data_IF_636979018989
#
_entry.id   IF_636979018989
#
_cell.length_a   1.000
_cell.length_b   1.000
_cell.length_c   1.000
_cell.angle_alpha   90.00
_cell.angle_beta   90.00
_cell.angle_gamma   90.00
#
_symmetry.space_group_name_H-M   'P 1'
#
loop_
_entity.id
_entity.type
_entity.pdbx_description
1 polymer ?
#
# COMPACT_ATOMS: atom_id res chain seq x y z
N UNK A 1 16.60 -30.14 10.56
CA UNK A 1 15.26 -29.66 11.18
C UNK A 1 14.27 -28.95 9.87
N UNK A 2 13.27 -29.62 9.69
CA UNK A 2 12.20 -29.42 8.49
C UNK A 2 11.89 -27.62 9.53
N UNK A 3 12.26 -26.59 9.21
CA UNK A 3 11.78 -25.15 9.08
C UNK A 3 10.56 -24.76 8.15
N UNK A 4 9.39 -25.27 8.71
CA UNK A 4 7.93 -24.72 8.32
C UNK A 4 7.86 -23.10 7.73
N UNK A 5 8.47 -22.99 6.86
CA UNK A 5 8.99 -21.36 6.48
C UNK A 5 7.28 -20.54 5.99
N UNK A 6 6.06 -21.17 6.27
CA UNK A 6 5.20 -20.72 6.31
C UNK A 6 4.42 -20.80 7.21
N UNK A 7 4.90 -20.58 8.58
CA UNK A 7 4.61 -20.20 9.97
C UNK A 7 5.97 -19.94 10.58
N UNK A 8 5.90 -18.54 10.80
CA UNK A 8 7.27 -18.47 11.95
C UNK A 8 7.29 -18.58 13.23
N UNK A 9 6.36 -20.01 13.47
CA UNK A 9 6.18 -20.47 14.79
C UNK A 9 6.25 -21.86 14.71
N UNK A 10 7.09 -22.55 15.73
CA UNK A 10 7.50 -23.96 15.46
C UNK A 10 6.65 -24.50 16.45
N UNK A 11 5.95 -25.83 16.11
CA UNK A 11 5.04 -26.78 17.08
C UNK A 11 5.59 -27.12 18.41
N UNK A 12 7.25 -26.89 18.67
CA UNK A 12 7.47 -27.14 19.73
C UNK A 12 8.05 -25.63 20.73
N UNK A 13 7.48 -24.56 20.50
CA UNK A 13 7.38 -23.08 20.73
C UNK A 13 6.44 -23.13 22.27
N UNK A 14 6.53 -22.56 22.95
CA UNK A 14 5.34 -22.35 24.06
C UNK A 14 4.50 -20.68 23.54
N UNK A 15 3.25 -20.93 24.01
CA UNK A 15 2.48 -19.48 23.94
C UNK A 15 2.85 -18.47 23.88
N UNK A 16 3.97 -18.28 25.08
CA UNK A 16 4.27 -17.02 25.37
C UNK A 16 5.80 -16.67 24.67
N UNK A 17 6.26 -17.88 23.88
CA UNK A 17 7.34 -17.84 22.74
C UNK A 17 7.04 -17.01 21.56
N UNK A 18 5.63 -17.84 21.31
CA UNK A 18 4.99 -17.46 19.73
C UNK A 18 4.75 -15.61 19.82
N UNK A 19 3.90 -15.72 21.24
CA UNK A 19 3.76 -14.34 20.97
C UNK A 19 4.75 -13.28 21.09
N UNK A 20 6.07 -13.73 21.64
CA UNK A 20 6.87 -12.73 22.08
C UNK A 20 7.53 -12.56 20.49
N UNK A 21 7.64 -13.84 19.81
CA UNK A 21 8.20 -13.71 18.57
C UNK A 21 7.20 -12.86 16.98
N UNK A 22 5.63 -12.91 17.34
CA UNK A 22 5.27 -12.30 16.62
C UNK A 22 4.99 -10.53 16.95
N UNK A 23 5.21 -10.11 18.23
CA UNK A 23 5.40 -9.18 18.55
C UNK A 23 6.56 -8.45 18.43
N UNK A 24 7.96 -9.19 18.24
CA UNK A 24 9.24 -8.45 17.82
C UNK A 24 8.90 -8.77 16.31
N UNK A 25 8.75 -9.23 15.93
CA UNK A 25 8.13 -9.08 14.05
C UNK A 25 7.77 -7.97 13.21
N UNK A 26 6.37 -7.44 14.53
CA UNK A 26 5.68 -6.38 14.28
C UNK A 26 6.80 -5.11 14.34
N UNK A 27 7.47 -5.18 15.32
CA UNK A 27 8.13 -3.99 15.54
C UNK A 27 9.33 -3.67 14.93
N UNK A 28 10.11 -4.98 14.56
CA UNK A 28 10.73 -4.72 13.40
C UNK A 28 10.10 -4.49 12.03
N UNK A 29 9.44 -4.75 11.41
CA UNK A 29 8.58 -4.18 10.41
C UNK A 29 8.12 -2.83 10.61
N UNK A 30 7.78 -2.38 11.51
CA UNK A 30 7.17 -1.39 11.98
C UNK A 30 8.73 0.01 11.88
N UNK A 31 9.76 -0.16 12.15
CA UNK A 31 10.80 -0.18 12.33
C UNK A 31 11.72 0.41 11.25
N UNK A 32 11.72 -0.28 10.08
CA UNK A 32 12.16 -0.99 8.69
C UNK A 32 11.24 0.08 7.83
N UNK A 33 10.18 0.51 7.74
CA UNK A 33 9.12 0.72 7.23
C UNK A 33 9.63 2.16 7.52
N UNK A 34 9.23 2.22 8.98
CA UNK A 34 9.80 4.21 9.38
C UNK A 34 10.70 4.60 8.99
N UNK A 35 12.22 3.74 8.90
CA UNK A 35 13.33 4.47 8.15
C UNK A 35 13.45 4.43 7.22
N UNK A 36 12.27 4.02 6.02
CA UNK A 36 11.95 4.42 4.49
C UNK A 36 11.42 5.76 4.13
N UNK A 37 10.60 6.04 5.21
CA UNK A 37 9.88 7.27 4.67
C UNK A 37 10.59 8.59 4.53
N UNK A 38 10.46 9.34 3.73
CA UNK A 38 10.56 10.59 3.22
C UNK A 38 9.78 11.59 3.94
N UNK A 39 10.48 12.59 4.97
CA UNK A 39 9.21 13.56 5.09
C UNK A 39 8.96 14.55 4.34
N UNK A 40 9.79 14.99 3.35
CA UNK A 40 9.49 15.51 2.40
C UNK A 40 8.17 14.67 1.27
N UNK A 41 8.87 13.50 0.92
CA UNK A 41 7.91 12.78 0.26
C UNK A 41 6.58 13.32 1.22
N UNK A 42 6.11 12.72 2.06
CA UNK A 42 4.93 12.52 2.79
C UNK A 42 4.37 14.01 3.11
N UNK A 43 5.05 15.61 3.19
CA UNK A 43 4.52 16.44 2.84
C UNK A 43 3.65 16.85 1.66
N UNK A 44 5.12 16.38 0.66
CA UNK A 44 3.89 16.32 -1.12
C UNK A 44 2.86 15.81 -1.17
N UNK A 45 2.64 14.37 -0.33
CA UNK A 45 1.45 13.82 -0.65
C UNK A 45 0.46 14.37 0.43
N UNK A 46 0.36 14.72 1.45
CA UNK A 46 -0.35 15.23 2.55
C UNK A 46 -1.26 15.99 1.27
N UNK A 47 0.16 17.42 0.63
CA UNK A 47 -0.75 18.42 -0.45
C UNK A 47 -1.29 18.11 -1.37
N UNK A 48 -0.96 17.21 -1.83
CA UNK A 48 -1.25 15.98 -2.63
C UNK A 48 -2.93 15.87 -2.63
N UNK A 49 -3.21 15.18 -1.78
CA UNK A 49 -4.33 14.49 -1.12
C UNK A 49 -5.05 15.63 -0.68
N UNK A 50 -5.03 17.06 0.05
CA UNK A 50 -5.57 18.09 0.32
C UNK A 50 -6.36 18.72 -1.03
N UNK A 51 -5.38 18.97 -1.86
CA UNK A 51 -5.46 19.52 -3.31
C UNK A 51 -6.62 18.49 -4.26
N UNK A 52 -6.51 17.17 -4.27
CA UNK A 52 -7.05 16.57 -4.96
C UNK A 52 -9.47 16.77 -4.72
N UNK A 53 -10.04 16.60 -5.66
CA UNK A 53 -11.43 16.73 -5.21
C UNK A 53 -11.79 15.28 -4.78
N UNK A 54 -11.10 14.29 -5.36
CA UNK A 54 -11.60 13.05 -5.41
C UNK A 54 -9.75 11.93 -5.48
N UNK A 55 -10.04 10.81 -4.13
CA UNK A 55 -8.86 10.34 -4.29
C UNK A 55 -9.10 8.59 -4.52
N UNK A 56 -8.74 8.21 -5.55
CA UNK A 56 -9.12 6.91 -6.26
C UNK A 56 -7.49 5.90 -5.31
N UNK A 57 -7.56 4.82 -4.91
CA UNK A 57 -7.14 3.84 -4.18
C UNK A 57 -7.73 2.73 -4.75
N UNK A 58 -6.33 2.21 -5.45
CA UNK A 58 -6.19 1.20 -6.22
C UNK A 58 -5.52 -0.19 -5.39
N UNK A 59 -5.91 -1.12 -5.26
CA UNK A 59 -5.46 -2.40 -4.88
C UNK A 59 -5.80 -3.53 -4.86
N UNK A 60 -5.07 -4.86 -4.35
CA UNK A 60 -5.97 -5.73 -4.81
C UNK A 60 -5.67 -6.63 -3.18
N UNK A 61 -6.80 -7.82 -3.58
CA UNK A 61 -6.59 -9.02 -2.40
C UNK A 61 -7.05 -8.61 -1.07
N UNK A 62 -6.41 -8.70 -0.05
CA UNK A 62 -6.51 -8.30 1.98
C UNK A 62 -6.51 -6.90 1.93
N UNK A 63 -5.46 -6.41 1.10
CA UNK A 63 -5.17 -4.97 1.24
C UNK A 63 -6.18 -3.89 0.75
N UNK A 64 -7.31 -4.61 0.34
CA UNK A 64 -8.81 -3.55 -0.28
C UNK A 64 -9.23 -3.38 1.05
N UNK A 65 -9.14 -3.99 1.99
CA UNK A 65 -9.97 -3.78 3.63
C UNK A 65 -9.23 -2.67 3.82
N UNK A 66 -7.25 -2.74 4.06
CA UNK A 66 -6.83 -1.10 4.57
C UNK A 66 -7.64 0.11 3.45
N UNK A 67 -7.84 -0.13 2.10
CA UNK A 67 -8.43 0.59 1.20
C UNK A 67 -9.51 1.10 2.18
N UNK A 68 -10.84 0.38 2.15
CA UNK A 68 -12.18 0.83 2.68
C UNK A 68 -11.77 1.21 4.16
N UNK A 69 -10.96 1.04 4.73
CA UNK A 69 -10.81 1.80 6.02
C UNK A 69 -10.64 3.15 6.02
N UNK A 70 -9.13 3.46 5.13
CA UNK A 70 -8.81 4.57 4.53
C UNK A 70 -9.93 5.19 4.27
N UNK A 71 -10.56 5.12 3.33
CA UNK A 71 -12.05 5.61 2.34
C UNK A 71 -13.14 6.33 3.54
N UNK A 72 -13.15 5.44 4.56
CA UNK A 72 -14.27 5.74 6.20
C UNK A 72 -13.46 6.85 6.81
N UNK A 73 -12.27 6.34 7.07
CA UNK A 73 -11.11 7.68 7.65
C UNK A 73 -11.47 9.05 6.65
N UNK A 74 -11.30 9.50 5.81
CA UNK A 74 -11.26 10.33 4.83
C UNK A 74 -12.64 10.89 4.17
N UNK A 75 -13.89 9.66 4.88
CA UNK A 75 -14.98 10.56 4.21
C UNK A 75 -15.41 11.13 5.87
N UNK A 76 -15.10 11.14 7.12
CA UNK A 76 -15.27 11.29 8.01
C UNK A 76 -15.04 12.88 8.33
N UNK A 77 -13.83 13.32 7.14
CA UNK A 77 -13.54 14.95 6.81
C UNK A 77 -14.03 15.62 6.60
N UNK A 78 -15.19 14.82 5.09
CA UNK A 78 -15.57 15.48 3.95
C UNK A 78 -15.23 15.10 2.56
N UNK A 79 -13.94 14.31 2.55
CA UNK A 79 -12.88 13.84 2.00
C UNK A 79 -13.87 12.76 0.77
N UNK A 80 -13.87 12.67 -0.25
CA UNK A 80 -14.10 11.77 -1.47
C UNK A 80 -13.00 10.85 -1.92
N UNK A 81 -14.08 9.59 -1.61
CA UNK A 81 -12.59 8.25 -1.75
C UNK A 81 -13.22 7.47 -2.50
N UNK A 82 -12.76 7.14 -3.44
CA UNK A 82 -13.15 5.76 -4.00
C UNK A 82 -12.20 4.47 -4.25
N UNK A 83 -13.05 2.83 -4.10
CA UNK A 83 -12.09 1.73 -3.58
C UNK A 83 -12.73 0.92 -4.44
N UNK A 84 -12.01 1.09 -5.53
CA UNK A 84 -12.70 -0.34 -6.56
C UNK A 84 -12.09 -1.72 -6.17
N UNK A 85 -13.08 -2.58 -5.94
CA UNK A 85 -13.10 -3.46 -5.29
C UNK A 85 -12.33 -4.83 -6.74
N UNK A 86 -12.89 -4.52 -7.58
CA UNK A 86 -12.58 -5.55 -8.83
C UNK A 86 -11.93 -4.48 -10.15
N UNK A 87 -11.08 -5.21 -10.71
CA UNK A 87 -10.32 -4.78 -11.74
C UNK A 87 -11.04 -3.96 -13.16
N UNK A 88 -12.32 -3.95 -13.52
CA UNK A 88 -13.23 -3.87 -14.21
C UNK A 88 -13.00 -2.50 -13.88
N UNK A 89 -13.92 -2.01 -12.43
CA UNK A 89 -13.94 -1.10 -11.39
C UNK A 89 -12.58 -0.34 -11.79
N UNK A 90 -11.96 -0.77 -11.39
CA UNK A 90 -10.55 -0.05 -11.48
C UNK A 90 -10.35 0.88 -12.39
N UNK A 91 -10.36 0.05 -13.70
CA UNK A 91 -10.00 0.42 -15.15
C UNK A 91 -11.00 1.42 -15.50
N UNK A 92 -12.57 1.11 -15.22
CA UNK A 92 -13.21 2.14 -15.42
C UNK A 92 -12.94 3.73 -14.70
N UNK A 93 -13.15 4.10 -13.46
CA UNK A 93 -12.40 4.81 -12.38
C UNK A 93 -11.39 5.70 -13.58
N UNK A 94 -9.96 4.48 -13.19
CA UNK A 94 -9.01 5.27 -13.74
C UNK A 94 -8.96 5.91 -15.23
N UNK A 95 -10.11 5.17 -15.93
CA UNK A 95 -9.94 5.76 -17.48
C UNK A 95 -10.90 7.06 -17.21
N UNK A 96 -11.99 7.33 -16.10
CA UNK A 96 -12.47 8.54 -16.17
C UNK A 96 -12.08 9.70 -15.23
N UNK A 97 -10.70 9.42 -14.22
CA UNK A 97 -10.35 10.26 -13.69
C UNK A 97 -9.90 11.29 -14.49
N UNK A 98 -9.37 12.48 -13.97
CA UNK A 98 -8.29 13.05 -14.71
C UNK A 98 -7.62 13.97 -13.58
N UNK A 99 -6.84 15.57 -13.86
CA UNK A 99 -5.90 15.60 -13.10
C UNK A 99 -6.46 16.71 -11.36
N UNK A 100 -7.78 16.83 -11.55
CA UNK A 100 -8.61 16.45 -10.27
C UNK A 100 -8.50 15.75 -9.60
N UNK A 101 -8.04 14.40 -9.78
CA UNK A 101 -8.53 12.84 -9.00
C UNK A 101 -6.59 12.55 -8.52
N UNK A 102 -6.95 12.26 -7.21
CA UNK A 102 -5.21 11.49 -6.98
C UNK A 102 -5.49 9.85 -6.88
N UNK A 103 -5.08 9.19 -7.62
CA UNK A 103 -4.55 8.05 -7.59
C UNK A 103 -3.70 7.44 -6.43
N UNK A 104 -3.99 6.57 -5.57
CA UNK A 104 -3.17 5.91 -4.86
C UNK A 104 -3.19 4.46 -5.63
N UNK A 105 -1.52 4.16 -5.65
CA UNK A 105 -1.40 2.46 -6.48
C UNK A 105 -0.88 1.71 -5.29
N UNK A 106 -1.29 0.32 -4.54
CA UNK A 106 -0.44 0.21 -3.43
C UNK A 106 -0.47 -1.64 -4.02
N UNK A 107 0.82 -1.31 -3.81
CA UNK A 107 1.34 -3.22 -4.53
C UNK A 107 2.71 -3.12 -3.73
N UNK A 108 2.95 -4.81 -3.19
CA UNK A 108 4.25 -5.06 -2.91
C UNK A 108 5.09 -5.33 -3.92
N UNK A 109 4.87 -5.69 -4.94
CA UNK A 109 6.41 -5.73 -6.18
C UNK A 109 5.98 -6.16 -7.34
N UNK A 110 4.13 -5.25 -7.53
CA UNK A 110 3.68 -4.88 -9.01
C UNK A 110 3.27 -6.58 -9.56
N UNK A 111 1.76 -6.12 -9.34
CA UNK A 111 1.66 -7.88 -10.17
C UNK A 111 -0.23 -7.01 -10.61
N UNK A 112 -0.41 -8.31 -11.72
CA UNK A 112 -1.63 -7.75 -12.52
C UNK A 112 -1.60 -6.47 -13.02
N UNK A 113 -3.05 -5.74 -13.34
CA UNK A 113 -3.12 -4.31 -14.02
C UNK A 113 -2.53 -3.72 -13.20
N UNK A 114 -2.48 -3.53 -11.75
CA UNK A 114 -1.61 -2.59 -11.16
C UNK A 114 -0.02 -2.63 -11.09
N UNK A 115 0.19 -3.04 -12.13
CA UNK A 115 2.17 -3.03 -12.52
C UNK A 115 2.25 -2.55 -13.92
N UNK A 116 1.23 -2.32 -14.50
CA UNK A 116 1.21 -1.76 -15.84
C UNK A 116 -0.43 -1.04 -16.51
N UNK A 117 -1.24 -1.97 -16.62
CA UNK A 117 -2.23 -1.33 -17.32
C UNK A 117 -2.94 0.08 -16.81
N UNK A 118 -3.35 -0.34 -15.40
CA UNK A 118 -3.57 1.16 -14.69
C UNK A 118 -2.75 2.20 -14.44
N UNK A 119 -1.52 2.32 -14.50
CA UNK A 119 -0.34 3.18 -14.65
C UNK A 119 -0.67 3.89 -15.64
N UNK A 120 -0.55 3.26 -16.78
CA UNK A 120 -0.79 3.77 -18.33
C UNK A 120 -2.30 4.25 -18.39
N UNK A 121 -3.32 3.88 -17.95
CA UNK A 121 -4.44 4.82 -18.26
C UNK A 121 -4.58 6.40 -17.19
N UNK A 122 -3.71 5.96 -15.67
CA UNK A 122 -3.37 7.40 -14.98
C UNK A 122 -2.43 8.29 -15.37
N UNK A 123 -1.93 7.96 -15.98
CA UNK A 123 -0.85 8.70 -17.02
C UNK A 123 -1.29 9.44 -18.24
N UNK A 124 -1.91 8.43 -19.06
CA UNK A 124 -2.67 9.11 -20.27
C UNK A 124 -3.91 10.24 -20.21
N UNK A 125 -4.72 9.69 -18.81
CA UNK A 125 -5.45 11.07 -18.51
C UNK A 125 -4.52 12.31 -17.39
N UNK A 126 -3.33 12.19 -17.04
CA UNK A 126 -2.77 12.88 -16.66
C UNK A 126 -3.40 13.22 -15.00
N UNK A 127 -3.99 12.08 -14.45
CA UNK A 127 -4.23 11.82 -13.46
C UNK A 127 -2.67 11.54 -12.23
N UNK A 128 -2.13 12.40 -11.61
CA UNK A 128 -1.24 12.54 -10.32
C UNK A 128 -1.35 10.74 -9.70
N UNK A 129 -0.35 10.36 -9.57
CA UNK A 129 0.03 8.72 -9.10
C UNK A 129 0.86 8.98 -7.86
N UNK A 130 0.42 8.54 -6.89
CA UNK A 130 1.08 7.76 -5.58
C UNK A 130 1.54 6.50 -5.70
N UNK A 131 2.68 6.13 -5.59
CA UNK A 131 2.47 4.81 -5.47
C UNK A 131 3.24 4.41 -4.10
N UNK A 132 2.59 3.58 -3.62
CA UNK A 132 3.35 2.73 -2.21
C UNK A 132 3.66 0.93 -3.02
N UNK A 133 4.37 0.60 -2.20
CA UNK A 133 5.56 0.10 -3.09
C UNK A 133 6.54 -0.67 -1.94
N UNK A 134 7.06 -1.97 -1.95
CA UNK A 134 8.28 -2.13 -1.82
C UNK A 134 9.55 -1.19 -2.53
N UNK A 135 10.72 -1.19 -1.76
CA UNK A 135 11.54 -0.32 -1.58
C UNK A 135 12.71 -1.07 -3.01
N UNK A 136 12.60 -1.93 -3.77
CA UNK A 136 12.70 -2.58 -4.97
C UNK A 136 11.87 -2.51 -6.08
N UNK A 137 10.96 -1.90 -6.02
CA UNK A 137 9.49 -2.15 -6.79
C UNK A 137 9.31 -0.18 -7.60
N UNK A 138 9.45 -0.25 -8.37
CA UNK A 138 8.47 1.02 -9.35
C UNK A 138 7.95 0.65 -10.47
N UNK A 139 7.63 1.81 -11.24
CA UNK A 139 7.13 1.24 -12.67
C UNK A 139 8.13 1.19 -13.39
N UNK A 140 7.68 0.60 -14.81
CA UNK A 140 8.82 0.05 -15.98
C UNK A 140 8.84 1.42 -16.74
N UNK A 141 8.36 2.07 -17.39
CA UNK A 141 8.00 2.80 -18.32
C UNK A 141 7.68 4.44 -17.75
N UNK A 142 7.54 4.65 -16.51
CA UNK A 142 7.94 6.40 -16.05
C UNK A 142 7.68 6.29 -14.45
N UNK A 143 8.41 7.21 -14.10
CA UNK A 143 7.86 7.19 -12.47
C UNK A 143 6.77 7.67 -12.05
N UNK A 144 6.39 7.85 -10.99
CA UNK A 144 5.13 7.73 -10.29
C UNK A 144 5.04 9.15 -9.84
N UNK A 145 4.20 10.37 -9.70
CA UNK A 145 4.21 11.55 -9.03
C UNK A 145 4.97 11.54 -7.77
N UNK A 146 4.41 10.69 -6.97
CA UNK A 146 4.70 10.21 -5.44
C UNK A 146 5.49 8.95 -5.33
N UNK A 147 6.42 8.76 -4.75
CA UNK A 147 6.67 7.29 -3.84
C UNK A 147 6.97 7.34 -2.50
N UNK A 148 6.13 6.13 -1.93
CA UNK A 148 6.35 5.75 -0.39
C UNK A 148 6.65 4.11 -0.30
N UNK A 149 7.82 4.50 -0.09
CA UNK A 149 8.27 2.40 0.11
C UNK A 149 8.30 2.07 1.68
N UNK A 150 7.57 0.42 1.14
CA UNK A 150 7.34 0.05 2.92
C UNK A 150 8.75 -1.13 2.55
N UNK A 151 8.79 -1.55 3.65
CA UNK A 151 10.20 -2.62 3.92
C UNK A 151 10.13 -3.85 3.01
N UNK A 152 10.82 -3.88 2.02
CA UNK A 152 11.04 -5.50 1.23
C UNK A 152 11.27 -6.50 2.34
N UNK A 153 11.77 -6.59 3.37
CA UNK A 153 11.61 -7.86 4.26
C UNK A 153 10.93 -8.62 4.30
N UNK A 154 9.70 -9.38 3.63
CA UNK A 154 8.65 -9.95 3.42
C UNK A 154 9.00 -11.26 3.16
N UNK A 155 9.12 -12.35 3.54
CA UNK A 155 8.85 -13.63 2.37
C UNK A 155 7.30 -13.44 2.21
N UNK A 156 6.95 -13.44 1.47
CA UNK A 156 5.41 -13.86 1.26
C UNK A 156 4.73 -14.88 1.44
N UNK A 157 5.21 -16.09 1.90
CA UNK A 157 4.79 -17.27 2.48
C UNK A 157 4.91 -17.50 4.00
N UNK A 158 5.60 -16.44 4.76
CA UNK A 158 6.29 -16.49 5.87
C UNK A 158 5.51 -15.81 6.85
N UNK A 159 4.30 -14.96 6.83
CA UNK A 159 3.97 -13.84 7.25
C UNK A 159 2.83 -13.18 6.98
N UNK A 160 1.95 -13.58 7.72
CA UNK A 160 0.44 -13.70 7.27
C UNK A 160 0.25 -11.90 7.46
N UNK A 161 0.86 -11.20 8.43
CA UNK A 161 -0.07 -10.25 8.67
C UNK A 161 1.52 -9.04 8.47
N UNK A 162 2.73 -9.18 8.11
CA UNK A 162 3.33 -8.02 7.88
C UNK A 162 3.36 -6.76 7.04
N UNK A 163 2.42 -7.02 5.74
CA UNK A 163 2.41 -5.97 4.90
C UNK A 163 1.35 -5.05 5.02
N UNK A 164 0.61 -5.57 6.30
CA UNK A 164 -1.09 -4.81 6.89
C UNK A 164 -0.02 -3.97 7.58
N UNK A 165 0.66 -4.32 8.65
CA UNK A 165 1.46 -3.87 9.82
C UNK A 165 2.18 -2.48 8.90
N UNK A 166 2.75 -2.58 7.70
CA UNK A 166 3.57 -1.65 7.27
C UNK A 166 2.60 -0.50 6.76
N UNK A 167 1.07 -1.20 6.17
CA UNK A 167 0.49 -0.03 5.80
C UNK A 167 -0.15 0.55 6.46
N UNK A 168 -0.66 0.26 8.38
CA UNK A 168 -1.11 0.44 9.05
C UNK A 168 0.04 1.68 9.66
N UNK A 169 1.16 1.97 9.21
CA UNK A 169 2.12 3.37 9.50
C UNK A 169 1.80 4.50 8.59
N UNK A 170 0.55 4.20 7.44
CA UNK A 170 -0.15 5.38 7.02
C UNK A 170 -0.88 5.82 7.64
N UNK A 171 -1.34 5.47 8.46
CA UNK A 171 -2.57 6.03 9.15
C UNK A 171 -2.11 6.77 10.00
N UNK A 172 -0.70 7.05 10.85
CA UNK A 172 -0.27 7.38 11.69
C UNK A 172 0.22 9.23 11.09
N UNK A 173 0.51 9.60 10.33
CA UNK A 173 0.97 9.99 8.90
C UNK A 173 -0.07 11.23 8.98
#
# INVERSE_FOLDING_TARGET
ENFNFDFPVNQFQTHYEIIQKIKEDYEQTLNLTANLFSLDQLRLIASAMKKAQIIDVYTSAGNINFALNFQFQMQEIGKQVNVPIDEYQQRLIAASSDENHLAIIITFGGRGILSDILPRILHKVKTPIVLISSYDYTFKDFDPDYQLYISPYENHYKKISSFSTRLSILYIL
#
